data_IF_866362550554
#
_entry.id   IF_866362550554
#
_cell.length_a   1.000
_cell.length_b   1.000
_cell.length_c   1.000
_cell.angle_alpha   90.00
_cell.angle_beta   90.00
_cell.angle_gamma   90.00
#
_symmetry.space_group_name_H-M   'P 1'
#
loop_
_entity.id
_entity.type
_entity.pdbx_description
1 polymer ?
#
# COMPACT_ATOMS: atom_id res chain seq x y z
N UNK A 1 43.35 46.70 5.21
CA UNK A 1 42.90 45.49 3.96
C UNK A 1 42.42 44.88 4.83
N UNK A 2 42.73 44.32 5.75
CA UNK A 2 42.89 42.72 7.01
C UNK A 2 41.04 42.65 6.71
N UNK A 3 40.32 43.42 6.97
CA UNK A 3 39.07 42.96 8.12
C UNK A 3 38.26 42.64 6.21
N UNK A 4 38.33 43.39 5.25
CA UNK A 4 37.82 42.73 4.03
C UNK A 4 38.30 42.16 3.56
N UNK A 5 39.22 41.53 3.80
CA UNK A 5 39.85 40.26 3.13
C UNK A 5 39.04 39.26 4.36
N UNK A 6 38.63 39.25 5.41
CA UNK A 6 38.02 38.40 6.20
C UNK A 6 36.24 38.47 6.01
N UNK A 7 36.04 39.52 5.78
CA UNK A 7 34.48 39.33 5.34
C UNK A 7 34.02 38.94 3.88
N UNK A 8 35.07 38.91 3.43
CA UNK A 8 34.96 38.15 1.75
C UNK A 8 35.26 36.69 1.61
N UNK A 9 35.90 35.98 2.74
CA UNK A 9 36.19 34.92 3.08
C UNK A 9 34.66 34.04 3.94
N UNK A 10 34.26 34.97 4.90
CA UNK A 10 33.15 34.59 5.13
C UNK A 10 32.13 34.62 4.35
N UNK A 11 32.05 35.45 3.53
CA UNK A 11 30.68 35.69 2.70
C UNK A 11 30.70 34.47 1.11
N UNK A 12 32.10 34.15 0.76
CA UNK A 12 32.36 33.01 -0.09
C UNK A 12 32.46 31.73 0.45
N UNK A 13 32.93 31.19 1.81
CA UNK A 13 32.05 30.21 2.66
C UNK A 13 30.58 29.67 2.46
N UNK A 14 30.09 30.73 3.25
CA UNK A 14 28.57 30.77 3.39
C UNK A 14 27.75 30.59 1.84
N UNK A 15 28.48 31.02 0.60
CA UNK A 15 27.75 30.86 -0.66
C UNK A 15 28.12 29.20 -0.93
N UNK A 16 29.33 29.28 -0.82
CA UNK A 16 29.75 28.01 -1.01
C UNK A 16 29.19 26.39 -0.39
N UNK A 17 28.78 26.63 1.00
CA UNK A 17 28.06 25.91 2.07
C UNK A 17 26.77 25.75 1.59
N UNK A 18 26.02 26.67 1.16
CA UNK A 18 24.73 26.76 0.52
C UNK A 18 24.48 26.29 -1.13
N UNK A 19 25.28 26.28 -1.89
CA UNK A 19 25.54 25.92 -3.22
C UNK A 19 26.04 24.03 -2.89
N UNK A 20 26.59 23.97 -2.14
CA UNK A 20 27.06 22.73 -1.77
C UNK A 20 25.82 21.89 -0.97
N UNK A 21 25.34 22.36 0.08
CA UNK A 21 23.92 21.95 0.37
C UNK A 21 22.71 21.77 -0.24
N UNK A 22 22.94 22.63 -1.29
CA UNK A 22 21.76 22.45 -2.26
C UNK A 22 21.77 21.29 -3.21
N UNK A 23 23.22 20.90 -3.40
CA UNK A 23 23.98 20.09 -4.23
C UNK A 23 23.81 18.78 -4.06
N UNK A 24 24.22 18.53 -2.24
CA UNK A 24 24.66 17.21 -2.06
C UNK A 24 23.19 17.05 -0.61
N UNK A 25 22.61 18.05 -0.04
CA UNK A 25 21.45 18.28 0.90
C UNK A 25 20.32 18.38 0.69
N UNK A 26 19.85 17.87 -0.61
CA UNK A 26 18.59 17.58 -1.18
C UNK A 26 17.96 15.96 -0.78
N UNK A 27 19.18 14.90 -0.64
CA UNK A 27 18.97 13.78 -0.61
C UNK A 27 18.50 13.05 0.08
N UNK A 28 18.76 13.00 1.52
CA UNK A 28 18.38 12.42 2.75
C UNK A 28 17.93 12.51 4.33
N UNK A 29 17.24 13.09 4.27
CA UNK A 29 16.34 13.72 5.26
C UNK A 29 14.78 14.31 5.49
N UNK A 30 14.24 13.74 4.41
CA UNK A 30 12.77 13.52 4.24
C UNK A 30 12.96 12.66 3.23
N UNK A 31 12.62 11.53 3.79
CA UNK A 31 11.59 10.15 3.71
C UNK A 31 10.55 10.87 3.87
N UNK A 32 9.66 11.77 3.16
CA UNK A 32 8.14 12.42 3.91
C UNK A 32 7.23 11.14 3.33
N UNK A 33 7.33 10.68 4.57
CA UNK A 33 5.85 9.70 4.44
C UNK A 33 4.75 10.49 3.67
N UNK A 34 4.57 10.12 2.19
CA UNK A 34 3.53 10.87 1.95
C UNK A 34 2.07 11.52 2.42
N UNK A 35 1.94 13.03 2.35
CA UNK A 35 0.94 13.22 2.88
C UNK A 35 -0.78 12.42 3.27
N UNK A 36 -1.18 11.97 1.75
CA UNK A 36 -1.68 10.64 1.95
C UNK A 36 -1.55 9.38 2.71
N UNK A 37 -0.55 8.94 3.43
CA UNK A 37 -0.19 7.77 4.38
C UNK A 37 -0.73 7.99 5.48
N UNK A 38 -0.24 9.09 6.20
CA UNK A 38 -0.50 10.33 7.49
C UNK A 38 -1.99 10.95 7.35
N UNK A 39 -2.78 10.74 6.34
CA UNK A 39 -3.65 11.20 6.24
C UNK A 39 -4.61 10.02 6.42
N UNK A 40 -4.59 9.31 5.93
CA UNK A 40 -5.33 7.56 5.94
C UNK A 40 -5.08 6.73 7.13
N UNK A 41 -3.80 6.86 7.77
CA UNK A 41 -3.90 6.61 9.29
C UNK A 41 -4.40 7.67 10.59
N UNK A 42 -4.72 8.91 10.48
CA UNK A 42 -5.69 9.79 11.22
C UNK A 42 -6.73 9.12 10.42
N UNK A 43 -7.18 8.88 9.49
CA UNK A 43 -8.70 8.86 9.05
C UNK A 43 -8.92 7.03 10.04
N UNK A 44 -7.93 6.03 9.99
CA UNK A 44 -8.37 4.88 9.96
C UNK A 44 -8.72 4.86 11.72
N UNK A 45 -7.58 5.81 12.69
CA UNK A 45 -8.00 6.13 13.65
C UNK A 45 -9.21 6.63 14.59
N UNK A 46 -9.36 7.45 13.67
CA UNK A 46 -10.72 8.44 13.70
C UNK A 46 -12.23 7.10 13.51
N UNK A 47 -12.20 6.69 12.92
CA UNK A 47 -12.81 5.43 12.50
C UNK A 47 -13.00 4.00 13.93
N UNK A 48 -11.78 3.50 14.64
CA UNK A 48 -11.60 3.84 15.70
C UNK A 48 -12.68 4.24 17.09
N UNK A 49 -12.02 5.80 16.90
CA UNK A 49 -12.40 6.54 18.24
C UNK A 49 -14.02 6.57 18.13
N UNK A 50 -14.89 5.92 16.79
CA UNK A 50 -16.09 6.38 16.38
C UNK A 50 -16.59 5.09 16.97
N UNK A 51 -16.25 4.33 16.99
CA UNK A 51 -16.42 2.46 17.33
C UNK A 51 -16.99 1.84 15.99
N UNK A 52 -16.18 2.49 14.92
CA UNK A 52 -16.46 2.00 13.62
C UNK A 52 -14.92 0.62 13.19
N UNK A 53 -15.11 -0.19 13.79
CA UNK A 53 -13.78 -1.14 13.94
C UNK A 53 -14.00 -1.17 12.09
N UNK A 54 -14.60 -1.90 11.87
CA UNK A 54 -14.85 -2.31 10.19
C UNK A 54 -14.16 -1.36 9.35
N UNK A 55 -14.50 -0.33 9.38
CA UNK A 55 -14.19 0.79 8.80
C UNK A 55 -12.91 0.76 8.55
N UNK A 56 -12.36 1.05 10.18
CA UNK A 56 -10.63 0.86 10.43
C UNK A 56 -9.88 0.45 9.73
N UNK A 57 -10.40 -1.15 10.65
CA UNK A 57 -9.70 -2.04 9.40
C UNK A 57 -9.63 -2.44 8.03
N UNK A 58 -10.52 -1.26 7.25
CA UNK A 58 -10.46 -1.04 5.66
C UNK A 58 -8.96 -0.34 5.23
N UNK A 59 -9.19 1.05 6.41
CA UNK A 59 -8.45 2.01 5.89
C UNK A 59 -6.99 1.13 5.92
N UNK A 60 -6.79 0.86 7.33
CA UNK A 60 -5.34 0.25 8.04
C UNK A 60 -5.08 -1.27 7.01
N UNK A 61 -5.88 -1.65 6.01
CA UNK A 61 -5.21 -3.45 4.71
C UNK A 61 -4.79 -2.19 3.83
N UNK A 62 -5.24 -0.87 3.54
CA UNK A 62 -4.78 -0.12 2.46
C UNK A 62 -2.82 0.45 2.53
N UNK A 63 -3.20 0.84 4.30
CA UNK A 63 -1.91 1.38 4.62
C UNK A 63 -1.03 0.04 4.91
N UNK A 64 -1.05 -1.16 5.37
CA UNK A 64 -0.37 -1.89 5.12
C UNK A 64 0.46 -2.42 4.09
N UNK A 65 1.74 -2.14 3.63
CA UNK A 65 2.34 -2.68 2.78
C UNK A 65 2.18 -4.57 2.67
N UNK A 66 1.63 -4.65 0.90
CA UNK A 66 1.65 -6.33 0.91
C UNK A 66 3.30 -5.67 0.67
N UNK A 67 3.76 -6.89 1.13
CA UNK A 67 5.18 -7.25 0.68
C UNK A 67 4.86 -9.07 0.58
N UNK A 68 6.09 -9.40 -0.04
CA UNK A 68 5.47 -11.09 -0.01
C UNK A 68 6.38 -11.75 1.51
N UNK A 69 6.00 -11.31 2.50
CA UNK A 69 5.97 -11.57 3.84
C UNK A 69 4.47 -11.14 4.16
N UNK A 70 4.01 -10.55 3.89
CA UNK A 70 2.32 -10.63 4.16
C UNK A 70 1.52 -11.10 3.50
N UNK A 71 1.36 -11.84 2.27
CA UNK A 71 0.23 -11.78 1.77
C UNK A 71 -0.44 -13.07 1.94
N UNK A 72 -0.05 -14.07 2.75
CA UNK A 72 -0.51 -15.10 3.45
C UNK A 72 -1.53 -14.76 4.72
N UNK A 73 -0.89 -13.87 5.17
CA UNK A 73 -2.17 -12.88 6.48
C UNK A 73 -3.35 -12.29 5.52
N UNK A 74 -3.00 -11.73 4.68
CA UNK A 74 -4.01 -10.54 3.64
C UNK A 74 -5.01 -12.24 3.26
N UNK A 75 -4.48 -13.49 2.76
CA UNK A 75 -5.31 -14.45 1.97
C UNK A 75 -5.81 -14.91 3.10
N UNK A 76 -5.60 -15.08 4.24
CA UNK A 76 -5.99 -15.80 5.54
C UNK A 76 -7.26 -14.98 6.07
N UNK A 77 -6.97 -13.38 5.63
CA UNK A 77 -8.11 -12.41 6.49
C UNK A 77 -9.26 -12.81 5.32
N UNK A 78 -9.21 -12.18 4.11
CA UNK A 78 -9.95 -12.66 3.33
C UNK A 78 -11.14 -13.85 3.41
N UNK A 79 -10.19 -15.03 3.68
CA UNK A 79 -11.14 -16.04 3.78
C UNK A 79 -11.70 -16.51 4.57
N UNK A 80 -10.98 -15.44 6.10
CA UNK A 80 -12.12 -15.34 7.57
C UNK A 80 -13.55 -14.72 6.99
N UNK A 81 -12.89 -13.35 6.41
CA UNK A 81 -14.43 -12.38 6.54
C UNK A 81 -15.34 -13.60 5.61
N UNK A 82 -15.08 -14.37 4.48
CA UNK A 82 -16.12 -15.34 3.50
C UNK A 82 -16.57 -15.76 4.59
N UNK A 83 -15.99 -16.65 5.02
CA UNK A 83 -16.31 -17.75 6.39
C UNK A 83 -17.68 -17.18 6.97
N UNK A 84 -17.13 -15.95 7.57
CA UNK A 84 -18.29 -15.40 8.87
C UNK A 84 -19.30 -14.70 7.66
N UNK A 85 -19.55 -14.79 6.44
CA UNK A 85 -20.67 -14.22 5.22
C UNK A 85 -20.63 -13.20 5.49
N UNK A 86 -19.22 -12.31 5.56
CA UNK A 86 -19.02 -11.16 5.33
C UNK A 86 -18.29 -10.60 3.99
N UNK A 87 -18.90 -11.49 2.89
CA UNK A 87 -18.22 -11.48 1.69
C UNK A 87 -18.20 -10.39 0.94
N UNK A 88 -18.78 -8.89 1.44
CA UNK A 88 -18.20 -8.06 0.42
C UNK A 88 -16.57 -7.41 1.39
N UNK A 89 -16.69 -7.56 2.39
CA UNK A 89 -14.99 -7.52 2.65
C UNK A 89 -14.13 -8.27 2.50
N UNK A 90 -14.36 -9.42 2.23
CA UNK A 90 -13.41 -10.35 1.49
C UNK A 90 -12.95 -10.09 -0.15
N UNK A 91 -14.31 -9.75 -0.57
CA UNK A 91 -14.16 -9.14 -1.95
C UNK A 91 -12.97 -7.84 -1.70
N UNK A 92 -13.00 -6.60 -1.33
CA UNK A 92 -12.16 -6.04 -0.81
C UNK A 92 -10.67 -6.63 -0.87
N UNK A 93 -10.49 -7.29 0.35
CA UNK A 93 -9.03 -7.68 0.44
C UNK A 93 -8.70 -8.21 -0.27
N UNK A 94 -9.24 -9.50 -1.20
CA UNK A 94 -8.51 -9.54 -2.42
C UNK A 94 -8.28 -8.65 -3.66
N UNK A 95 -9.32 -8.33 -3.66
CA UNK A 95 -9.23 -7.11 -4.86
C UNK A 95 -8.18 -6.40 -4.34
N UNK A 96 -7.99 -6.03 -2.83
CA UNK A 96 -6.72 -5.03 -2.90
C UNK A 96 -5.15 -5.82 -3.14
N UNK A 97 -5.43 -7.01 -2.91
CA UNK A 97 -4.11 -7.94 -2.53
C UNK A 97 -3.86 -8.03 -4.38
N UNK A 98 -5.04 -8.38 -5.25
CA UNK A 98 -4.61 -8.58 -6.77
C UNK A 98 -4.20 -7.28 -7.46
N UNK A 99 -4.09 -6.08 -6.55
CA UNK A 99 -3.67 -4.86 -7.39
C UNK A 99 -2.30 -4.57 -7.18
N UNK A 100 -1.64 -5.19 -6.39
CA UNK A 100 -0.04 -4.95 -6.15
C UNK A 100 0.74 -5.74 -6.98
N UNK A 101 1.66 -5.07 -7.20
CA UNK A 101 3.04 -5.26 -8.06
C UNK A 101 3.83 -5.97 -7.37
N UNK A 102 4.35 -6.11 -6.21
CA UNK A 102 5.13 -6.95 -5.70
C UNK A 102 4.34 -8.51 -5.36
N UNK A 103 3.64 -8.91 -6.13
CA UNK A 103 3.06 -10.13 -5.92
C UNK A 103 4.02 -11.19 -6.94
N UNK A 104 4.53 -12.39 -6.48
CA UNK A 104 4.75 -13.38 -7.31
C UNK A 104 3.68 -14.08 -8.07
N UNK A 105 3.79 -14.37 -9.74
CA UNK A 105 2.68 -15.18 -10.44
C UNK A 105 1.81 -15.89 -9.42
N UNK A 106 2.85 -16.58 -8.72
CA UNK A 106 1.88 -18.10 -8.03
C UNK A 106 0.98 -17.48 -6.87
N UNK A 107 1.14 -16.22 -6.38
CA UNK A 107 0.87 -15.50 -5.12
C UNK A 107 -0.55 -14.91 -6.22
N UNK A 108 -0.21 -14.42 -7.11
CA UNK A 108 -1.27 -13.18 -7.78
C UNK A 108 -2.45 -14.39 -8.00
N UNK A 109 -2.00 -15.79 -8.89
CA UNK A 109 -3.23 -16.81 -9.09
C UNK A 109 -3.56 -17.31 -8.06
N UNK A 110 -2.97 -17.22 -7.04
CA UNK A 110 -3.90 -17.61 -5.23
C UNK A 110 -4.82 -16.54 -5.07
N UNK A 111 -4.12 -15.30 -5.27
CA UNK A 111 -5.37 -14.22 -4.71
C UNK A 111 -6.29 -13.68 -6.08
N UNK A 112 -6.37 -13.99 -7.01
CA UNK A 112 -7.43 -14.26 -7.98
C UNK A 112 -8.08 -15.98 -7.76
N UNK A 113 -8.02 -16.53 -7.42
CA UNK A 113 -8.64 -17.75 -7.16
C UNK A 113 -9.38 -17.15 -5.93
N UNK A 114 -9.10 -16.74 -4.78
CA UNK A 114 -9.73 -16.52 -3.74
C UNK A 114 -10.74 -15.26 -3.82
N UNK A 115 -10.12 -14.39 -4.67
CA UNK A 115 -11.14 -13.25 -5.63
C UNK A 115 -12.43 -13.82 -6.23
N UNK A 116 -12.49 -15.00 -6.95
CA UNK A 116 -13.04 -15.85 -8.01
C UNK A 116 -14.02 -16.67 -6.82
N UNK A 117 -13.78 -17.04 -5.85
CA UNK A 117 -14.45 -17.80 -4.29
C UNK A 117 -15.00 -16.81 -3.98
N UNK A 118 -14.83 -15.63 -3.68
CA UNK A 118 -15.58 -14.37 -3.06
C UNK A 118 -16.78 -14.06 -3.45
N UNK A 119 -16.11 -14.05 -5.25
CA UNK A 119 -17.36 -13.36 -6.24
C UNK A 119 -19.05 -15.17 -6.36
N UNK A 120 -18.15 -15.60 -6.46
CA UNK A 120 -19.55 -17.29 -6.40
C UNK A 120 -19.82 -16.89 -5.21
N UNK A 121 -19.40 -17.06 -3.95
CA UNK A 121 -19.96 -16.89 -2.92
C UNK A 121 -21.21 -15.63 -2.31
N UNK A 122 -20.99 -14.16 -2.99
CA UNK A 122 -21.71 -13.22 -2.99
C UNK A 122 -22.95 -13.53 -4.14
N UNK A 123 -23.00 -14.54 -4.86
CA UNK A 123 -23.97 -14.71 -6.48
C UNK A 123 -23.31 -13.67 -7.65
N UNK A 124 -22.22 -13.27 -7.38
CA UNK A 124 -21.88 -12.06 -8.62
C UNK A 124 -21.02 -13.64 -9.84
N UNK A 125 -21.91 -13.99 -9.87
CA UNK A 125 -21.42 -15.36 -11.49
C UNK A 125 -20.71 -14.94 -12.47
N UNK A 126 -21.17 -13.91 -13.18
CA UNK A 126 -20.33 -13.60 -14.36
C UNK A 126 -19.12 -12.82 -13.95
N UNK A 127 -19.07 -12.05 -12.54
CA UNK A 127 -17.12 -12.00 -12.49
C UNK A 127 -16.25 -13.23 -11.78
N UNK A 128 -17.05 -14.03 -11.56
CA UNK A 128 -16.41 -15.36 -10.94
C UNK A 128 -16.48 -15.72 -12.26
N UNK A 129 -17.21 -16.10 -12.98
CA UNK A 129 -16.56 -16.80 -14.70
C UNK A 129 -15.48 -16.23 -15.06
N UNK A 130 -15.61 -15.13 -15.40
CA UNK A 130 -14.49 -14.22 -16.08
C UNK A 130 -12.90 -14.41 -15.64
N UNK A 131 -12.63 -14.47 -13.87
CA UNK A 131 -11.94 -15.26 -12.96
C UNK A 131 -11.02 -16.15 -13.30
N UNK A 132 -11.86 -17.18 -13.05
CA UNK A 132 -12.01 -18.51 -13.76
C UNK A 132 -11.39 -19.08 -15.09
N UNK A 133 -11.98 -18.37 -16.32
CA UNK A 133 -11.90 -18.54 -17.57
C UNK A 133 -10.49 -17.83 -17.17
N UNK A 134 -9.70 -16.79 -16.76
CA UNK A 134 -8.27 -16.12 -16.96
C UNK A 134 -7.63 -17.25 -16.08
N UNK A 135 -8.28 -17.73 -14.90
CA UNK A 135 -7.29 -18.82 -13.67
C UNK A 135 -6.96 -20.18 -14.74
N UNK A 136 -7.39 -20.67 -15.75
CA UNK A 136 -7.91 -21.71 -16.43
C UNK A 136 -6.69 -20.98 -17.82
N UNK A 137 -6.62 -20.25 -18.27
CA UNK A 137 -5.88 -20.11 -19.39
C UNK A 137 -4.56 -19.16 -18.77
N UNK A 138 -4.57 -19.39 -17.75
CA UNK A 138 -2.72 -19.13 -16.97
C UNK A 138 -2.05 -20.09 -16.39
N UNK A 139 -3.31 -20.80 -16.19
CA UNK A 139 -2.70 -22.77 -15.58
C UNK A 139 -2.19 -23.48 -17.12
N UNK A 140 -2.62 -22.76 -18.07
CA UNK A 140 -2.05 -23.87 -19.06
C UNK A 140 -0.89 -23.70 -19.83
N UNK A 141 -0.16 -22.94 -19.22
CA UNK A 141 1.18 -22.32 -19.90
C UNK A 141 2.10 -22.81 -18.88
#
# INVERSE_FOLDING_TARGET
>A
MDLYLLVLILLAGVTLGWVLARRFGAGRLHASESPALRDDYFKGINFLLNEQPDQAIEVFIKLLEVDHQTVETHLALGNLYRRRGEVDRAIRIHQNLVARDALSDAQRLEALLELAQDYLSAGLLDRAEDLFVELCEAGAH
#
